data_IF_070051053152
#
_entry.id   IF_070051053152
#
_cell.length_a   1.000
_cell.length_b   1.000
_cell.length_c   1.000
_cell.angle_alpha   90.00
_cell.angle_beta   90.00
_cell.angle_gamma   90.00
#
_symmetry.space_group_name_H-M   'P 1'
#
loop_
_entity.id
_entity.type
_entity.pdbx_description
1 polymer ?
#
# COMPACT_ATOMS: atom_id res chain seq x y z
N UNK A 1 -0.66 -9.37 -16.18
CA UNK A 1 -0.57 -10.60 -15.10
C UNK A 1 -0.81 -10.38 -14.25
N UNK A 2 -2.23 -11.19 -13.71
CA UNK A 2 -2.51 -11.09 -11.82
C UNK A 2 -1.80 -11.25 -10.80
N UNK A 3 -1.35 -10.20 -9.97
CA UNK A 3 -0.55 -9.95 -9.04
C UNK A 3 -1.72 -10.92 -7.87
N UNK A 4 -2.18 -11.17 -7.71
CA UNK A 4 -3.20 -11.79 -6.91
C UNK A 4 -2.83 -13.23 -7.19
N UNK A 5 -3.16 -14.12 -8.31
CA UNK A 5 -2.99 -15.01 -8.76
C UNK A 5 -1.58 -15.79 -7.97
N UNK A 6 -0.24 -14.80 -8.43
CA UNK A 6 1.26 -15.31 -8.48
C UNK A 6 1.19 -15.16 -7.03
N UNK A 7 1.10 -14.50 -6.15
CA UNK A 7 1.33 -14.45 -4.85
C UNK A 7 -0.09 -15.53 -4.01
N UNK A 8 -1.05 -15.48 -4.29
CA UNK A 8 -1.75 -16.62 -3.83
C UNK A 8 -1.18 -18.17 -4.29
N UNK A 9 -0.72 -18.18 -5.26
CA UNK A 9 -0.13 -19.65 -5.65
C UNK A 9 1.18 -19.68 -5.17
N UNK A 10 1.66 -18.75 -4.51
CA UNK A 10 2.95 -18.98 -3.28
C UNK A 10 2.51 -19.18 -2.01
N UNK A 11 1.62 -18.77 -1.72
CA UNK A 11 0.96 -19.13 -0.24
C UNK A 11 0.59 -20.16 -0.32
N UNK A 12 -0.09 -21.05 -1.45
CA UNK A 12 -0.65 -22.20 -1.27
C UNK A 12 0.57 -23.43 -1.68
N UNK A 13 1.28 -22.93 -2.34
CA UNK A 13 2.58 -23.72 -2.62
C UNK A 13 3.53 -24.16 -1.39
N UNK A 14 3.61 -22.86 -0.45
CA UNK A 14 4.52 -23.21 0.73
C UNK A 14 3.44 -23.46 2.37
N UNK A 15 2.47 -23.63 1.88
CA UNK A 15 1.64 -23.55 3.03
C UNK A 15 1.85 -25.22 3.89
N UNK A 16 2.23 -26.02 3.18
CA UNK A 16 2.75 -27.15 3.70
C UNK A 16 4.05 -27.23 4.34
N UNK A 17 5.05 -26.45 3.85
CA UNK A 17 6.85 -26.85 3.84
C UNK A 17 7.21 -25.86 4.98
N UNK A 18 6.35 -24.71 5.12
CA UNK A 18 6.82 -23.99 6.61
C UNK A 18 5.83 -23.69 7.77
N UNK A 19 5.96 -23.10 9.23
CA UNK A 19 5.35 -22.89 9.79
C UNK A 19 4.21 -21.63 9.76
N UNK A 20 5.41 -19.97 9.40
CA UNK A 20 4.93 -18.88 8.86
C UNK A 20 5.94 -18.23 7.40
N UNK A 21 4.89 -17.14 7.28
CA UNK A 21 5.39 -17.19 6.11
C UNK A 21 5.16 -15.27 5.99
N UNK A 22 6.41 -15.31 5.95
CA UNK A 22 6.39 -13.39 5.46
C UNK A 22 6.97 -13.04 4.40
N UNK A 23 6.15 -11.51 3.58
CA UNK A 23 5.97 -11.71 2.39
C UNK A 23 6.21 -10.22 2.43
N UNK A 24 7.60 -10.09 1.28
CA UNK A 24 8.00 -8.97 1.30
C UNK A 24 8.50 -8.32 -0.18
N UNK A 25 7.86 -7.25 -0.66
CA UNK A 25 8.59 -6.65 -2.01
C UNK A 25 9.99 -6.56 -1.98
N UNK A 26 10.52 -6.40 -3.60
CA UNK A 26 12.02 -6.82 -3.65
C UNK A 26 12.64 -5.47 -3.02
N UNK A 27 11.77 -4.38 -2.80
CA UNK A 27 12.59 -3.01 -2.16
C UNK A 27 11.91 -2.87 -1.02
N UNK A 28 11.84 -3.72 -0.23
CA UNK A 28 11.60 -3.78 1.24
C UNK A 28 12.65 -4.15 1.97
N UNK A 29 13.11 -3.78 3.07
CA UNK A 29 14.11 -4.21 3.76
C UNK A 29 13.56 -3.79 5.28
N UNK A 30 14.14 -4.83 6.48
CA UNK A 30 13.82 -5.20 7.53
C UNK A 30 14.86 -4.38 8.57
N UNK A 31 14.04 -3.42 9.24
CA UNK A 31 14.93 -2.95 10.16
C UNK A 31 14.88 -4.03 11.50
N UNK A 32 16.41 -3.62 11.94
CA UNK A 32 16.45 -4.39 13.18
C UNK A 32 16.24 -4.73 14.40
N UNK A 33 15.12 -4.16 14.55
CA UNK A 33 14.07 -3.58 15.48
C UNK A 33 12.75 -4.74 14.87
N UNK A 34 12.45 -4.50 13.64
CA UNK A 34 11.18 -5.77 13.75
C UNK A 34 11.80 -6.86 13.49
N UNK A 35 13.23 -7.00 13.07
CA UNK A 35 13.70 -8.47 13.36
C UNK A 35 13.55 -9.43 14.68
N UNK A 36 14.17 -8.19 15.27
CA UNK A 36 13.81 -9.12 17.23
C UNK A 36 12.61 -9.27 17.24
N UNK A 37 11.77 -8.50 16.85
CA UNK A 37 9.84 -8.36 17.09
C UNK A 37 9.44 -10.03 16.61
N UNK A 38 9.63 -10.14 15.24
CA UNK A 38 9.48 -11.25 14.31
C UNK A 38 10.21 -12.62 14.96
N UNK A 39 11.71 -12.52 15.69
CA UNK A 39 12.08 -13.74 16.53
C UNK A 39 11.35 -14.24 17.42
N UNK A 40 10.88 -13.06 18.02
CA UNK A 40 10.10 -13.50 19.51
C UNK A 40 8.57 -13.81 19.01
N UNK A 41 7.96 -13.71 17.89
CA UNK A 41 6.69 -14.28 17.71
C UNK A 41 7.27 -15.58 16.86
N UNK A 42 8.87 -16.00 16.30
CA UNK A 42 8.66 -17.29 15.54
C UNK A 42 9.07 -18.69 16.90
N UNK A 43 9.40 -17.81 17.65
CA UNK A 43 10.10 -18.68 18.93
C UNK A 43 8.88 -19.01 19.90
N UNK A 44 7.79 -18.04 19.59
CA UNK A 44 6.88 -18.92 20.30
C UNK A 44 5.91 -19.79 19.74
N UNK A 45 5.07 -20.41 19.83
CA UNK A 45 4.32 -21.40 19.66
C UNK A 45 3.09 -21.33 18.91
N UNK A 46 2.27 -20.08 19.56
CA UNK A 46 1.18 -19.57 19.09
C UNK A 46 1.06 -19.30 17.90
N UNK A 47 0.08 -19.93 17.37
CA UNK A 47 -0.05 -19.42 15.46
C UNK A 47 -1.23 -19.05 16.23
N UNK A 48 -2.00 -17.90 16.91
CA UNK A 48 -3.46 -17.59 17.03
C UNK A 48 -3.41 -15.98 15.95
N UNK A 49 -2.61 -15.56 15.88
CA UNK A 49 -2.57 -14.15 15.22
C UNK A 49 -1.96 -14.42 13.95
N UNK A 50 -2.38 -13.17 13.34
CA UNK A 50 -1.24 -12.24 12.33
C UNK A 50 -1.10 -11.19 12.28
N UNK A 51 0.22 -10.45 11.81
CA UNK A 51 0.86 -9.19 12.19
C UNK A 51 1.20 -8.71 10.98
N UNK A 52 0.34 -7.20 11.59
CA UNK A 52 0.54 -6.24 10.89
C UNK A 52 1.82 -5.54 10.85
N UNK A 53 2.66 -4.71 9.85
CA UNK A 53 4.09 -4.62 9.96
C UNK A 53 4.01 -2.93 9.66
N UNK A 54 4.63 -2.09 9.94
CA UNK A 54 4.43 -0.80 9.45
C UNK A 54 5.38 -0.63 8.67
N UNK A 55 4.84 -0.28 7.40
CA UNK A 55 5.43 0.18 6.20
C UNK A 55 6.34 1.17 6.07
N UNK A 56 7.41 1.87 6.34
CA UNK A 56 7.84 2.98 6.13
C UNK A 56 8.27 3.58 4.98
N UNK A 57 8.16 4.73 4.04
CA UNK A 57 8.75 4.94 2.92
C UNK A 57 10.31 5.50 2.71
N UNK A 58 11.05 5.21 2.49
CA UNK A 58 12.24 6.11 1.91
C UNK A 58 12.42 6.44 0.75
N UNK A 59 12.07 8.15 0.61
CA UNK A 59 12.22 8.61 -0.63
C UNK A 59 13.42 10.04 -0.70
N UNK A 60 13.96 9.57 -1.68
CA UNK A 60 15.42 10.21 -2.28
C UNK A 60 16.02 10.68 -0.69
N UNK A 61 16.36 9.17 -0.14
CA UNK A 61 17.48 8.75 0.78
C UNK A 61 16.81 8.85 2.13
N UNK A 62 15.76 9.66 2.38
CA UNK A 62 15.29 10.22 3.49
C UNK A 62 14.02 9.53 3.94
N UNK A 63 13.47 9.08 5.10
CA UNK A 63 12.67 8.20 5.46
C UNK A 63 11.62 9.67 6.09
N UNK A 64 10.26 9.33 5.32
CA UNK A 64 9.21 10.48 5.44
C UNK A 64 8.15 9.76 6.76
N UNK A 65 7.85 10.59 7.40
CA UNK A 65 6.59 10.72 8.74
C UNK A 65 5.82 11.09 8.42
N UNK A 66 5.89 12.48 7.59
CA UNK A 66 4.20 12.67 7.30
C UNK A 66 3.95 12.41 6.01
N UNK A 67 2.88 12.77 5.45
CA UNK A 67 1.87 13.57 4.04
C UNK A 67 1.36 11.58 3.83
N UNK A 68 0.60 11.01 4.76
CA UNK A 68 0.20 9.73 4.53
C UNK A 68 1.55 8.74 3.83
N UNK A 69 2.79 8.68 4.13
CA UNK A 69 3.61 8.04 3.65
C UNK A 69 4.16 6.56 4.67
N UNK A 70 3.51 6.55 5.95
CA UNK A 70 3.27 5.02 6.17
C UNK A 70 2.12 4.49 6.76
N UNK A 71 2.07 3.08 6.40
CA UNK A 71 0.79 2.57 5.90
C UNK A 71 1.49 1.13 7.47
N UNK A 72 -0.13 0.59 7.74
CA UNK A 72 0.52 -1.20 8.38
C UNK A 72 -0.20 -1.82 7.55
N UNK A 73 0.63 -2.58 7.03
CA UNK A 73 -0.03 -3.94 6.17
C UNK A 73 0.99 -5.40 6.70
N UNK A 74 -1.16 -6.14 6.58
CA UNK A 74 -0.36 -7.67 7.31
C UNK A 74 0.87 -7.99 6.05
N UNK A 75 1.62 -8.87 6.62
CA UNK A 75 2.79 -9.48 6.07
C UNK A 75 3.49 -10.80 6.87
N UNK A 76 3.23 -10.82 7.86
CA UNK A 76 3.93 -11.95 8.86
C UNK A 76 2.34 -12.90 9.21
N UNK A 77 2.10 -14.11 8.84
CA UNK A 77 1.08 -14.62 9.39
C UNK A 77 1.45 -16.53 9.09
N UNK A 78 0.57 -16.69 10.01
CA UNK A 78 0.79 -18.90 9.89
C UNK A 78 0.25 -19.42 8.91
N UNK A 79 1.15 -20.21 8.35
CA UNK A 79 0.50 -20.82 7.04
C UNK A 79 -0.82 -21.19 7.23
N UNK A 80 -1.11 -21.57 6.05
CA UNK A 80 -2.96 -21.56 5.70
C UNK A 80 -4.40 -20.81 5.89
N UNK A 81 -3.70 -19.73 6.79
CA UNK A 81 -4.25 -18.41 7.39
C UNK A 81 -4.46 -17.60 6.87
N UNK A 82 -4.16 -16.92 5.77
CA UNK A 82 -3.72 -16.30 4.89
C UNK A 82 -4.07 -16.09 3.42
N UNK A 83 -4.97 -15.30 2.60
CA UNK A 83 -4.40 -14.99 1.14
C UNK A 83 -5.06 -13.62 1.03
N UNK A 84 -4.42 -13.25 -0.50
CA UNK A 84 -4.34 -11.79 -1.00
C UNK A 84 -5.90 -11.74 -1.69
N UNK A 85 -6.38 -10.95 -1.61
CA UNK A 85 -7.53 -10.28 -2.22
C UNK A 85 -7.72 -10.55 -4.03
N UNK A 86 -8.59 -11.03 -4.71
CA UNK A 86 -8.93 -10.99 -6.04
C UNK A 86 -9.02 -9.25 -6.87
N UNK A 87 -8.06 -8.62 -6.57
CA UNK A 87 -8.20 -7.46 -6.97
C UNK A 87 -6.85 -7.56 -8.23
N UNK A 88 -7.67 -6.29 -9.13
CA UNK A 88 -6.18 -5.91 -10.06
C UNK A 88 -5.23 -5.23 -9.27
N UNK A 89 -5.80 -3.99 -8.25
CA UNK A 89 -4.79 -3.01 -7.87
C UNK A 89 -5.18 -2.76 -6.61
N UNK A 90 -4.61 -2.27 -5.75
CA UNK A 90 -4.43 -2.48 -3.93
C UNK A 90 -4.69 -3.52 -3.30
N UNK A 91 -4.05 -5.04 -3.37
CA UNK A 91 -4.36 -5.81 -2.73
C UNK A 91 -4.18 -5.72 -1.36
N UNK A 92 -5.13 -6.83 -0.28
CA UNK A 92 -4.64 -6.73 0.18
C UNK A 92 -4.62 -8.29 0.96
N UNK A 93 -3.67 -8.19 1.80
CA UNK A 93 -3.35 -9.92 2.63
C UNK A 93 -5.32 -9.73 3.43
N UNK A 94 -5.79 -10.54 3.64
CA UNK A 94 -6.95 -10.64 4.46
C UNK A 94 -6.75 -12.20 5.23
N UNK A 95 -7.31 -12.35 6.54
CA UNK A 95 -7.32 -13.47 7.59
C UNK A 95 -8.50 -13.19 8.11
N UNK A 96 -8.75 -14.37 8.78
CA UNK A 96 -10.34 -14.30 9.65
C UNK A 96 -9.55 -14.68 11.04
N UNK A 97 -7.95 -14.58 10.77
CA UNK A 97 -7.62 -14.32 12.42
C UNK A 97 -7.07 -13.02 13.04
N UNK A 98 -7.48 -12.93 14.48
CA UNK A 98 -7.17 -11.56 14.86
C UNK A 98 -5.44 -10.84 15.00
N UNK A 99 -5.66 -9.56 14.23
CA UNK A 99 -4.72 -8.71 13.79
C UNK A 99 -3.58 -8.13 15.21
N UNK A 100 -2.67 -8.36 15.34
CA UNK A 100 -1.65 -7.86 15.89
C UNK A 100 -0.69 -6.51 15.45
N UNK A 101 -0.05 -5.70 16.01
CA UNK A 101 0.84 -5.01 15.34
C UNK A 101 2.38 -5.21 15.69
N UNK A 102 3.18 -5.61 15.17
CA UNK A 102 4.78 -5.68 15.57
C UNK A 102 5.32 -5.08 15.33
N UNK A 103 6.46 -4.45 16.45
CA UNK A 103 7.53 -3.22 16.65
C UNK A 103 8.70 -3.34 16.12
N UNK A 104 8.37 -2.25 15.24
CA UNK A 104 9.95 -1.69 14.19
C UNK A 104 9.04 -1.87 13.08
N UNK A 105 10.08 -1.11 11.85
CA UNK A 105 9.45 -0.74 10.50
C UNK A 105 10.00 -1.71 9.53
N UNK A 106 9.26 -1.42 8.61
CA UNK A 106 9.82 -2.05 6.76
C UNK A 106 9.93 -1.09 5.92
N UNK A 107 11.00 -0.88 5.89
CA UNK A 107 11.75 0.53 5.22
C UNK A 107 12.11 -0.40 3.33
N UNK A 108 10.69 1.15 3.01
CA UNK A 108 10.33 0.73 1.89
C UNK A 108 10.97 2.03 0.71
N UNK A 109 12.20 1.49 0.04
CA UNK A 109 12.42 2.35 -0.56
C UNK A 109 11.63 2.10 -2.35
N UNK A 110 11.01 3.29 -2.55
CA UNK A 110 10.11 3.28 -3.56
C UNK A 110 11.18 3.57 -5.08
N UNK A 111 12.30 4.36 -4.82
CA UNK A 111 13.44 3.64 -6.03
C UNK A 111 14.67 4.73 -5.90
N UNK A 112 15.50 4.15 -6.25
CA UNK A 112 16.73 4.50 -6.28
C UNK A 112 16.90 5.85 -6.97
N UNK A 113 16.29 6.49 -7.95
CA UNK A 113 16.44 7.78 -7.96
C UNK A 113 14.96 8.15 -8.79
N UNK A 114 14.60 9.67 -9.18
CA UNK A 114 13.68 10.43 -9.88
C UNK A 114 13.31 10.01 -10.77
N UNK A 115 14.20 9.63 -11.75
CA UNK A 115 14.04 9.36 -13.40
C UNK A 115 13.71 8.07 -13.21
N UNK A 116 14.05 6.79 -12.61
CA UNK A 116 13.43 5.52 -12.66
C UNK A 116 11.93 5.71 -11.95
N UNK A 117 11.92 6.63 -11.01
CA UNK A 117 10.13 6.23 -10.39
C UNK A 117 9.22 6.87 -11.17
N UNK A 118 9.62 7.72 -12.43
CA UNK A 118 9.23 8.62 -12.92
C UNK A 118 8.74 7.55 -14.11
N UNK A 119 9.45 6.98 -15.09
CA UNK A 119 9.68 5.78 -15.39
C UNK A 119 8.57 4.60 -15.45
N UNK A 120 8.89 4.12 -13.90
CA UNK A 120 7.71 3.24 -13.19
C UNK A 120 6.77 3.74 -13.05
N UNK A 121 5.93 4.94 -13.05
CA UNK A 121 5.13 5.19 -12.62
C UNK A 121 4.30 5.85 -14.02
N UNK A 122 4.84 5.55 -15.01
CA UNK A 122 4.65 6.28 -16.16
C UNK A 122 3.71 4.90 -16.60
N UNK A 123 4.36 3.89 -16.68
CA UNK A 123 4.20 2.55 -17.07
C UNK A 123 2.78 2.68 -16.13
N UNK A 124 2.65 1.93 -15.01
CA UNK A 124 1.61 2.07 -13.86
C UNK A 124 1.06 2.48 -14.27
N UNK A 125 0.87 4.29 -14.28
CA UNK A 125 -0.40 4.73 -14.89
C UNK A 125 -0.95 4.77 -15.97
N UNK A 126 -0.30 4.25 -17.19
CA UNK A 126 -0.89 3.69 -18.55
C UNK A 126 -1.76 2.40 -18.29
N UNK A 127 -1.17 1.47 -16.83
CA UNK A 127 -2.30 0.14 -16.57
C UNK A 127 -3.25 0.44 -15.88
N UNK A 128 -2.78 1.51 -14.76
CA UNK A 128 -4.46 2.05 -14.13
C UNK A 128 -5.47 2.68 -15.01
N UNK A 129 -5.30 3.32 -16.12
CA UNK A 129 -5.67 3.96 -17.08
C UNK A 129 -6.91 3.36 -17.87
N UNK A 130 -5.92 1.57 -18.54
CA UNK A 130 -7.08 1.04 -19.08
C UNK A 130 -7.96 0.25 -18.83
N UNK A 131 -7.77 0.01 -16.66
CA UNK A 131 -9.02 -0.26 -16.62
C UNK A 131 -10.01 -0.10 -15.98
N UNK A 132 -10.83 -0.56 -16.99
CA UNK A 132 -12.44 -0.43 -16.47
C UNK A 132 -12.80 -0.91 -15.58
N UNK A 133 -13.01 0.20 -13.98
CA UNK A 133 -13.89 -0.52 -13.05
C UNK A 133 -14.91 -1.20 -13.19
N UNK A 134 -14.70 -2.09 -13.05
CA UNK A 134 -16.12 -3.21 -13.21
C UNK A 134 -16.37 -3.46 -11.79
N UNK A 135 -17.23 -3.66 -11.08
CA UNK A 135 -17.92 -3.48 -9.64
C UNK A 135 -17.11 -4.90 -9.13
N UNK A 136 -16.15 -4.77 -8.72
CA UNK A 136 -15.51 -6.00 -8.22
C UNK A 136 -15.72 -5.72 -6.57
N UNK A 137 -16.51 -6.98 -6.03
CA UNK A 137 -17.26 -7.06 -4.79
C UNK A 137 -15.87 -7.26 -4.02
N UNK A 138 -15.63 -5.72 -3.37
CA UNK A 138 -14.72 -5.96 -2.21
C UNK A 138 -15.01 -6.37 -0.58
N UNK A 139 -14.07 -6.99 -0.07
CA UNK A 139 -14.66 -7.78 0.67
C UNK A 139 -14.44 -7.08 1.85
N UNK A 140 -14.00 -5.82 2.03
CA UNK A 140 -13.97 -4.77 3.45
C UNK A 140 -15.24 -3.68 2.76
N UNK A 141 -16.01 -3.14 3.94
CA UNK A 141 -16.84 -2.15 3.72
C UNK A 141 -16.10 -1.05 4.10
N UNK A 142 -16.73 -0.21 3.49
CA UNK A 142 -16.30 1.17 3.35
C UNK A 142 -17.00 2.44 4.92
N UNK A 143 -16.71 2.88 5.76
CA UNK A 143 -17.48 2.90 6.86
C UNK A 143 -16.40 4.51 7.31
N UNK A 144 -17.08 5.00 7.73
CA UNK A 144 -16.31 6.56 8.47
C UNK A 144 -15.86 6.20 9.69
N UNK A 145 -17.09 5.63 10.43
CA UNK A 145 -16.70 5.43 11.80
C UNK A 145 -16.00 4.11 12.41
N UNK A 146 -15.59 3.43 10.90
CA UNK A 146 -14.54 2.03 11.24
C UNK A 146 -13.43 2.37 11.29
N UNK A 147 -12.64 0.99 11.23
CA UNK A 147 -11.07 0.56 11.50
C UNK A 147 -10.44 1.80 10.62
N UNK A 148 -9.03 1.73 10.61
CA UNK A 148 -8.49 2.73 9.63
C UNK A 148 -8.92 2.55 7.91
N UNK A 149 -8.37 0.94 7.86
CA UNK A 149 -9.08 0.69 6.76
C UNK A 149 -10.44 0.91 5.97
N UNK A 150 -11.18 0.80 6.45
CA UNK A 150 -12.70 0.88 6.56
C UNK A 150 -13.08 2.92 6.28
N UNK A 151 -12.29 3.56 7.19
CA UNK A 151 -12.44 4.69 7.00
C UNK A 151 -11.07 5.56 5.27
N UNK A 152 -10.29 4.61 5.63
CA UNK A 152 -9.61 5.18 4.29
C UNK A 152 -10.00 4.54 2.94
N UNK A 153 -11.32 3.54 3.15
CA UNK A 153 -11.73 3.29 1.71
C UNK A 153 -12.83 3.91 1.82
N UNK A 154 -13.55 4.32 3.27
CA UNK A 154 -14.25 5.26 2.62
C UNK A 154 -13.89 6.71 2.03
N UNK A 155 -12.95 6.97 2.61
CA UNK A 155 -12.25 8.58 1.97
C UNK A 155 -12.19 8.60 0.22
N UNK A 156 -11.20 7.20 -0.24
CA UNK A 156 -11.23 6.51 -1.05
C UNK A 156 -12.50 6.48 -2.10
N UNK A 157 -13.57 6.31 -1.70
CA UNK A 157 -14.71 5.99 -2.52
C UNK A 157 -14.93 7.52 -2.54
N UNK A 158 -15.48 8.47 -1.70
CA UNK A 158 -15.77 10.03 -1.99
C UNK A 158 -14.29 10.51 -3.01
N UNK A 159 -13.37 10.34 -3.00
CA UNK A 159 -12.60 10.94 -4.14
C UNK A 159 -12.84 10.24 -5.50
N UNK A 160 -13.28 8.68 -5.35
CA UNK A 160 -13.66 8.76 -6.90
C UNK A 160 -14.89 9.10 -7.30
N UNK A 161 -15.91 9.53 -6.05
CA UNK A 161 -17.02 10.18 -6.43
C UNK A 161 -17.29 11.34 -7.20
N UNK A 162 -16.36 12.58 -6.50
CA UNK A 162 -15.89 13.09 -6.96
C UNK A 162 -15.88 13.75 -8.77
N UNK A 163 -16.95 14.44 -8.97
CA UNK A 163 -17.22 14.43 -9.97
C UNK A 163 -16.11 15.28 -11.07
N UNK A 164 -15.08 16.31 -10.64
CA UNK A 164 -14.11 16.93 -11.27
C UNK A 164 -12.70 15.66 -11.39
N UNK A 165 -12.29 15.42 -12.46
CA UNK A 165 -11.16 15.12 -12.85
C UNK A 165 -9.84 15.45 -12.53
N UNK A 166 -9.89 16.65 -13.00
CA UNK A 166 -9.29 17.90 -13.10
C UNK A 166 -8.97 18.15 -11.42
N UNK A 167 -9.62 18.37 -10.57
CA UNK A 167 -9.55 18.79 -9.12
C UNK A 167 -9.08 17.91 -8.36
N UNK A 168 -9.76 16.49 -8.52
CA UNK A 168 -9.26 15.15 -7.47
C UNK A 168 -8.03 15.12 -6.98
N UNK A 169 -6.87 15.45 -8.05
CA UNK A 169 -5.21 15.63 -7.86
C UNK A 169 -4.73 16.57 -6.76
N UNK A 170 -4.98 17.63 -7.28
CA UNK A 170 -5.27 18.97 -6.38
C UNK A 170 -4.92 19.11 -4.86
N UNK A 171 -6.93 18.17 -5.10
CA UNK A 171 -7.71 18.22 -3.51
C UNK A 171 -6.34 17.20 -2.58
N UNK A 172 -6.18 15.88 -2.93
CA UNK A 172 -5.69 15.49 -2.62
C UNK A 172 -3.81 15.72 -2.72
N UNK A 173 -3.32 16.71 -3.29
CA UNK A 173 -2.05 17.07 -3.01
C UNK A 173 -2.21 17.76 -1.47
N UNK A 174 -3.44 18.98 -1.25
CA UNK A 174 -3.20 19.74 -0.20
C UNK A 174 -3.33 19.00 0.99
N UNK A 175 -4.52 17.43 0.66
CA UNK A 175 -4.73 16.86 2.01
C UNK A 175 -3.52 16.00 2.15
N UNK A 176 -3.01 15.49 1.81
CA UNK A 176 -1.38 15.34 2.33
C UNK A 176 -0.09 15.92 2.52
N UNK A 177 -0.48 17.25 1.91
CA UNK A 177 1.06 18.10 2.13
C UNK A 177 0.41 19.38 3.67
N UNK A 178 -1.05 19.48 3.58
CA UNK A 178 -1.22 20.16 4.68
C UNK A 178 -1.68 19.17 5.50
N UNK A 179 -2.75 18.69 5.82
CA UNK A 179 -3.47 18.03 6.83
C UNK A 179 -2.62 16.80 7.31
N UNK A 180 -2.11 16.14 6.40
CA UNK A 180 -1.25 15.69 7.31
C UNK A 180 0.52 15.36 7.38
N UNK A 181 0.07 16.86 7.09
CA UNK A 181 1.54 17.37 7.74
C UNK A 181 3.09 17.07 6.60
N UNK A 182 2.54 17.20 5.72
CA UNK A 182 3.91 16.29 4.62
C UNK A 182 5.01 17.71 4.52
N UNK A 183 4.75 19.09 4.89
CA UNK A 183 5.31 19.85 4.76
C UNK A 183 6.89 19.78 5.79
N UNK A 184 6.36 18.88 7.03
CA UNK A 184 7.04 18.62 8.17
C UNK A 184 8.33 17.84 7.77
N UNK A 185 8.43 16.90 6.73
CA UNK A 185 9.26 15.83 6.20
C UNK A 185 9.96 17.41 4.94
N UNK A 186 9.97 18.65 5.43
CA UNK A 186 10.80 19.96 4.34
C UNK A 186 11.13 19.48 2.67
N UNK A 187 11.85 20.02 2.06
CA UNK A 187 11.59 19.93 0.77
C UNK A 187 11.64 17.86 0.21
N UNK A 188 12.01 17.46 0.70
CA UNK A 188 11.73 15.87 0.30
C UNK A 188 10.06 15.42 0.08
N UNK A 189 9.53 15.94 1.70
CA UNK A 189 8.25 15.91 1.94
C UNK A 189 7.07 16.09 0.84
N UNK A 190 7.79 17.79 0.33
CA UNK A 190 7.22 18.46 -0.67
C UNK A 190 7.12 17.34 -2.09
N UNK A 191 8.28 17.00 -2.51
CA UNK A 191 8.35 16.30 -3.59
C UNK A 191 7.80 15.10 -3.62
N UNK A 192 7.88 14.33 -2.82
CA UNK A 192 7.27 13.37 -2.46
C UNK A 192 5.46 13.36 -2.25
N UNK A 193 4.74 14.38 -1.33
CA UNK A 193 3.65 14.39 -1.91
C UNK A 193 3.13 15.46 -3.55
N UNK A 194 4.12 16.01 -3.79
CA UNK A 194 3.66 16.42 -5.30
C UNK A 194 3.86 15.39 -6.64
N UNK A 195 4.67 14.69 -6.65
CA UNK A 195 4.78 13.41 -7.26
C UNK A 195 3.91 12.41 -7.07
N UNK A 196 3.96 12.12 -5.87
CA UNK A 196 3.11 10.86 -5.49
C UNK A 196 1.11 11.13 -5.71
N UNK A 197 0.74 12.44 -5.28
CA UNK A 197 -0.53 12.93 -5.54
C UNK A 197 -1.27 13.77 -6.51
N UNK A 198 -0.25 14.50 -6.82
CA UNK A 198 -0.68 15.81 -7.83
C UNK A 198 -0.09 15.03 -9.09
N UNK A 199 1.38 15.04 -9.37
CA UNK A 199 1.56 14.81 -10.33
C UNK A 199 0.67 13.17 -11.17
N UNK A 200 1.01 12.39 -10.48
CA UNK A 200 0.94 11.00 -10.58
C UNK A 200 -0.92 10.58 -11.60
N UNK A 201 -1.58 11.24 -10.10
CA UNK A 201 -2.81 11.17 -10.24
C UNK A 201 -3.41 12.33 -11.55
N UNK A 202 -2.77 13.33 -11.81
CA UNK A 202 -3.21 14.14 -13.03
C UNK A 202 -2.94 13.30 -14.30
N UNK A 203 -1.50 12.14 -14.37
CA UNK A 203 -1.11 11.84 -15.31
C UNK A 203 -2.46 10.37 -15.63
N UNK A 204 -2.73 9.75 -15.04
CA UNK A 204 -4.04 8.78 -14.79
C UNK A 204 -4.83 9.35 -15.35
N UNK A 205 -5.31 10.43 -15.16
CA UNK A 205 -6.58 11.21 -15.35
C UNK A 205 -6.37 11.58 -17.18
N UNK A 206 -5.42 12.22 -17.24
CA UNK A 206 -5.27 12.76 -18.77
C UNK A 206 -5.12 11.34 -19.55
N UNK A 207 -4.44 9.97 -19.39
CA UNK A 207 -4.33 9.10 -20.06
C UNK A 207 -5.91 8.51 -20.47
N UNK A 208 -6.65 8.86 -19.14
CA UNK A 208 -8.24 7.97 -18.97
C UNK A 208 -8.88 8.99 -20.21
N UNK A 209 -8.65 10.34 -20.06
CA UNK A 209 -9.25 11.20 -21.11
C UNK A 209 -8.67 11.04 -22.67
N UNK A 210 -7.38 10.82 -22.68
CA UNK A 210 -6.65 10.40 -24.10
C UNK A 210 -7.25 9.12 -24.53
N UNK A 211 -7.81 7.78 -23.49
CA UNK A 211 -8.13 6.92 -23.96
C UNK A 211 -9.73 6.62 -24.60
N UNK A 212 -10.00 8.30 -24.33
CA UNK A 212 -11.64 8.40 -24.90
C UNK A 212 -12.00 8.85 -25.90
N UNK A 213 -10.71 9.59 -26.35
CA UNK A 213 -10.47 10.18 -27.78
C UNK A 213 -10.68 9.08 -28.96
#
# INVERSE_FOLDING_TARGET
INYSNQRNFIIRKYNKLCDWQLHLDADEILTQKLIKSINIILASEEKKHVYLIKRSVIFMKKKLFFGGSSNWHLRLFPSKTTLVENTTYDQHFVSSKSKQYLSGDLNDFISSNISKWIISHNNYSSSIAKVKYKNIKKTVNANFFGNNIERLRFFKKMYLKFPSSFLKPIILFIYKYFFLLGFLDGKVGFYYCFFNSLWFRTLIEAKKYENKL
#
